data_IF_606470726562
#
_entry.id   IF_606470726562
#
_cell.length_a   1.000
_cell.length_b   1.000
_cell.length_c   1.000
_cell.angle_alpha   90.00
_cell.angle_beta   90.00
_cell.angle_gamma   90.00
#
_symmetry.space_group_name_H-M   'P 1'
#
loop_
_entity.id
_entity.type
_entity.pdbx_description
1 polymer ?
#
# COMPACT_ATOMS: atom_id res chain seq x y z
N UNK A 1 7.98 -12.84 -31.21
CA UNK A 1 7.29 -12.11 -31.15
C UNK A 1 6.81 -12.21 -29.41
N UNK A 2 6.98 -11.37 -28.25
CA UNK A 2 6.19 -11.17 -27.07
C UNK A 2 5.49 -10.35 -27.50
N UNK A 3 4.29 -10.72 -27.07
CA UNK A 3 3.21 -9.57 -26.84
C UNK A 3 3.57 -8.73 -25.61
N UNK A 4 3.22 -7.01 -25.73
CA UNK A 4 3.63 -6.30 -24.33
C UNK A 4 2.46 -6.47 -23.09
N UNK A 5 3.11 -6.94 -21.87
CA UNK A 5 2.10 -6.91 -20.92
C UNK A 5 0.63 -5.84 -20.88
N UNK A 6 1.17 -5.08 -21.51
CA UNK A 6 0.09 -3.49 -21.43
C UNK A 6 -1.44 -4.65 -22.44
N UNK A 7 -0.88 -5.00 -23.69
CA UNK A 7 -1.66 -5.40 -24.49
C UNK A 7 -2.72 -7.00 -24.16
N UNK A 8 -2.07 -7.58 -23.31
CA UNK A 8 -2.57 -8.83 -22.13
C UNK A 8 -3.54 -8.11 -21.02
N UNK A 9 -3.54 -6.69 -20.60
CA UNK A 9 -3.96 -6.15 -19.37
C UNK A 9 -5.28 -5.11 -20.15
N UNK A 10 -5.05 -5.29 -21.11
CA UNK A 10 -6.17 -4.16 -22.20
C UNK A 10 -6.98 -4.81 -22.89
N UNK A 11 -6.89 -6.71 -23.13
CA UNK A 11 -7.75 -7.44 -23.35
C UNK A 11 -8.76 -8.02 -22.24
N UNK A 12 -8.16 -8.10 -21.02
CA UNK A 12 -8.38 -8.51 -19.98
C UNK A 12 -10.07 -7.50 -19.38
N UNK A 13 -9.44 -6.22 -19.53
CA UNK A 13 -10.27 -5.24 -19.31
C UNK A 13 -11.40 -4.80 -19.93
N UNK A 14 -11.09 -5.36 -21.37
CA UNK A 14 -12.45 -5.36 -22.69
C UNK A 14 -13.05 -5.97 -22.43
N UNK A 15 -12.64 -7.46 -21.90
CA UNK A 15 -13.16 -8.78 -21.76
C UNK A 15 -14.20 -8.40 -20.34
N UNK A 16 -13.84 -7.81 -19.25
CA UNK A 16 -14.44 -7.61 -18.28
C UNK A 16 -15.60 -6.67 -18.50
N UNK A 17 -15.27 -5.24 -19.10
CA UNK A 17 -16.42 -4.24 -19.47
C UNK A 17 -17.99 -5.08 -20.28
N UNK A 18 -17.19 -5.81 -21.26
CA UNK A 18 -18.22 -6.50 -22.08
C UNK A 18 -19.04 -7.60 -21.31
N UNK A 19 -18.69 -8.45 -20.89
CA UNK A 19 -18.99 -9.45 -19.71
C UNK A 19 -20.05 -8.40 -18.60
N UNK A 20 -19.62 -7.63 -18.08
CA UNK A 20 -20.12 -6.47 -17.19
C UNK A 20 -21.34 -5.53 -17.63
N UNK A 21 -21.24 -4.62 -19.08
CA UNK A 21 -22.49 -4.92 -20.03
C UNK A 21 -23.43 -6.14 -20.05
N UNK A 22 -23.14 -6.72 -20.75
CA UNK A 22 -24.10 -7.44 -20.82
C UNK A 22 -25.04 -8.35 -19.54
N UNK A 23 -24.53 -8.27 -18.71
CA UNK A 23 -24.96 -8.19 -17.06
C UNK A 23 -25.98 -7.54 -16.65
N UNK A 24 -25.19 -5.92 -17.07
CA UNK A 24 -26.43 -4.54 -16.81
C UNK A 24 -27.62 -4.80 -17.98
N UNK A 25 -27.64 -4.89 -19.02
CA UNK A 25 -28.88 -5.26 -20.12
C UNK A 25 -29.74 -6.10 -19.32
N UNK A 26 -28.54 -7.28 -19.53
CA UNK A 26 -29.56 -8.81 -18.87
C UNK A 26 -30.57 -9.26 -17.82
N UNK A 27 -29.97 -7.73 -16.74
CA UNK A 27 -30.65 -7.70 -15.62
C UNK A 27 -31.32 -6.02 -15.74
N UNK A 28 -31.38 -5.37 -16.47
CA UNK A 28 -31.89 -4.01 -16.77
C UNK A 28 -33.25 -4.44 -17.51
N UNK A 29 -33.16 -5.61 -18.34
CA UNK A 29 -34.90 -5.82 -19.11
C UNK A 29 -35.50 -6.54 -18.01
N UNK A 30 -35.31 -7.27 -17.22
CA UNK A 30 -35.55 -8.22 -15.94
C UNK A 30 -36.47 -7.18 -15.48
N UNK A 31 -35.44 -5.63 -14.71
CA UNK A 31 -35.85 -4.73 -13.93
C UNK A 31 -36.94 -3.97 -14.22
N UNK A 32 -37.22 -3.67 -16.16
CA UNK A 32 -38.31 -2.95 -16.29
C UNK A 32 -39.57 -4.16 -17.06
N UNK A 33 -39.65 -5.45 -17.02
CA UNK A 33 -40.55 -6.38 -17.09
C UNK A 33 -41.05 -6.06 -15.34
N UNK A 34 -40.11 -6.25 -14.48
CA UNK A 34 -41.12 -6.53 -13.01
C UNK A 34 -41.38 -5.12 -12.58
N UNK A 35 -41.10 -4.14 -12.96
CA UNK A 35 -41.54 -2.33 -13.00
C UNK A 35 -42.76 -2.32 -13.31
N UNK A 36 -43.05 -2.87 -14.89
CA UNK A 36 -44.68 -2.66 -15.49
C UNK A 36 -45.55 -3.93 -14.89
N UNK A 37 -44.97 -5.10 -13.60
CA UNK A 37 -45.97 -5.67 -13.47
C UNK A 37 -46.39 -5.57 -11.94
N UNK A 38 -45.36 -4.61 -11.32
CA UNK A 38 -45.55 -4.59 -9.86
C UNK A 38 -46.49 -3.35 -9.56
N UNK A 39 -46.93 -2.50 -10.35
CA UNK A 39 -47.54 -1.30 -10.60
C UNK A 39 -46.63 -0.26 -9.15
N UNK A 40 -45.64 -0.79 -8.67
CA UNK A 40 -44.90 0.62 -8.09
C UNK A 40 -43.37 0.05 -8.09
N UNK A 41 -42.94 1.44 -8.02
CA UNK A 41 -41.59 2.19 -8.87
C UNK A 41 -40.48 0.90 -7.88
N UNK A 42 -40.14 -0.09 -8.65
CA UNK A 42 -39.08 -1.11 -7.65
C UNK A 42 -37.66 -0.38 -8.78
N UNK A 43 -36.78 0.31 -7.73
CA UNK A 43 -36.06 0.90 -8.54
C UNK A 43 -35.03 0.41 -9.86
N UNK A 44 -35.31 0.96 -10.76
CA UNK A 44 -34.81 0.23 -11.75
C UNK A 44 -33.01 0.02 -11.69
N UNK A 45 -32.59 1.38 -10.84
CA UNK A 45 -31.27 0.70 -10.01
C UNK A 45 -30.93 -0.46 -9.25
N UNK A 46 -31.73 -0.65 -8.84
CA UNK A 46 -31.88 -2.30 -7.86
C UNK A 46 -31.19 -3.33 -8.89
N UNK A 47 -31.49 -3.27 -9.94
CA UNK A 47 -31.50 -4.30 -11.04
C UNK A 47 -30.09 -4.05 -11.65
N UNK A 48 -29.81 -2.67 -12.02
CA UNK A 48 -28.58 -2.33 -12.86
C UNK A 48 -27.36 -2.59 -11.43
N UNK A 49 -27.43 -1.96 -10.31
CA UNK A 49 -26.83 -2.49 -9.67
C UNK A 49 -26.37 -3.86 -8.72
N UNK A 50 -27.35 -4.87 -8.92
CA UNK A 50 -27.08 -6.13 -8.85
C UNK A 50 -25.90 -6.58 -10.29
N UNK A 51 -26.76 -6.62 -11.27
CA UNK A 51 -25.87 -6.71 -12.60
C UNK A 51 -24.49 -6.06 -12.50
N UNK A 52 -24.05 -5.24 -11.94
CA UNK A 52 -22.84 -4.31 -12.01
C UNK A 52 -21.75 -4.98 -10.68
N UNK A 53 -22.82 -5.26 -9.37
CA UNK A 53 -21.94 -5.93 -8.71
C UNK A 53 -21.50 -7.17 -8.66
N UNK A 54 -22.37 -8.30 -9.58
CA UNK A 54 -21.97 -9.86 -9.78
C UNK A 54 -20.68 -9.49 -11.11
N UNK A 55 -20.69 -8.16 -12.03
CA UNK A 55 -19.97 -8.27 -13.20
C UNK A 55 -18.33 -7.81 -12.48
N UNK A 56 -18.28 -7.01 -11.69
CA UNK A 56 -17.07 -6.45 -10.91
C UNK A 56 -16.39 -7.56 -10.05
N UNK A 57 -17.30 -8.49 -9.08
CA UNK A 57 -16.83 -9.70 -8.71
C UNK A 57 -15.74 -10.54 -9.25
N UNK A 58 -17.08 -11.27 -10.82
CA UNK A 58 -15.98 -12.14 -11.47
C UNK A 58 -14.95 -10.92 -12.27
N UNK A 59 -14.91 -9.93 -12.44
CA UNK A 59 -13.97 -9.48 -13.23
C UNK A 59 -12.58 -9.03 -12.45
N UNK A 60 -12.45 -8.36 -11.13
CA UNK A 60 -11.51 -8.80 -9.62
C UNK A 60 -10.79 -9.79 -9.71
N UNK A 61 -11.71 -10.76 -9.69
CA UNK A 61 -11.03 -12.35 -9.96
C UNK A 61 -9.94 -12.67 -10.62
N UNK A 62 -10.32 -12.01 -12.02
CA UNK A 62 -9.40 -12.43 -13.42
C UNK A 62 -8.63 -11.58 -12.95
N UNK A 63 -8.47 -10.40 -12.79
CA UNK A 63 -7.37 -9.30 -13.00
C UNK A 63 -6.82 -9.44 -11.60
N UNK A 64 -7.04 -10.38 -10.95
CA UNK A 64 -6.00 -10.93 -9.69
C UNK A 64 -5.60 -11.85 -10.15
N UNK A 65 -5.83 -12.70 -10.96
CA UNK A 65 -5.58 -13.56 -11.91
C UNK A 65 -3.98 -13.37 -12.60
N UNK A 66 -4.45 -12.05 -13.44
CA UNK A 66 -3.73 -11.79 -14.43
C UNK A 66 -2.05 -11.23 -13.95
N UNK A 67 -3.13 -10.18 -12.70
CA UNK A 67 -1.36 -9.58 -12.14
C UNK A 67 -0.81 -10.40 -11.74
N UNK A 68 -1.68 -11.52 -11.03
CA UNK A 68 -0.13 -12.75 -10.25
C UNK A 68 0.58 -13.78 -11.08
N UNK A 69 0.36 -13.29 -12.51
CA UNK A 69 1.52 -13.93 -13.91
C UNK A 69 2.13 -12.65 -13.96
N UNK A 70 1.79 -11.24 -14.09
CA UNK A 70 2.51 -10.63 -14.67
C UNK A 70 3.90 -9.95 -13.50
N UNK A 71 3.80 -10.93 -11.79
CA UNK A 71 4.36 -10.45 -11.10
C UNK A 71 5.96 -11.72 -11.87
N UNK A 72 5.59 -12.39 -12.19
CA UNK A 72 6.61 -13.55 -12.37
C UNK A 72 7.28 -13.42 -14.10
N UNK A 73 6.60 -12.45 -14.68
CA UNK A 73 7.61 -12.13 -15.91
C UNK A 73 8.76 -10.66 -15.96
N UNK A 74 8.75 -9.88 -14.84
CA UNK A 74 9.12 -8.96 -14.60
C UNK A 74 10.68 -9.83 -13.76
N UNK A 75 10.08 -10.59 -12.93
CA UNK A 75 11.15 -11.25 -11.96
C UNK A 75 11.95 -12.51 -12.65
N UNK A 76 11.27 -13.25 -13.14
CA UNK A 76 11.68 -14.50 -14.27
C UNK A 76 12.74 -14.31 -15.04
N UNK A 77 12.48 -13.26 -16.36
CA UNK A 77 13.32 -13.06 -17.34
C UNK A 77 14.79 -12.31 -16.77
N UNK A 78 14.81 -11.61 -15.53
CA UNK A 78 16.17 -11.30 -15.11
C UNK A 78 16.80 -11.77 -14.28
N UNK A 79 16.06 -13.06 -13.51
CA UNK A 79 16.93 -13.83 -12.21
C UNK A 79 17.30 -14.92 -13.21
N UNK A 80 16.64 -15.54 -14.17
CA UNK A 80 17.93 -16.72 -14.46
C UNK A 80 18.64 -16.40 -15.48
N UNK A 81 19.54 -15.33 -15.08
CA UNK A 81 21.07 -14.97 -15.50
C UNK A 81 21.52 -14.05 -14.58
N UNK A 82 21.04 -14.13 -13.24
CA UNK A 82 21.47 -13.43 -12.17
C UNK A 82 22.08 -14.44 -11.08
N UNK A 83 21.40 -16.03 -10.67
CA UNK A 83 21.44 -16.77 -10.26
C UNK A 83 22.40 -17.88 -10.81
N UNK A 84 23.97 -17.47 -11.47
CA UNK A 84 24.89 -18.11 -11.32
C UNK A 84 26.17 -17.22 -10.88
N UNK A 85 25.95 -16.28 -10.65
CA UNK A 85 27.76 -14.82 -10.32
C UNK A 85 26.38 -13.50 -8.90
N UNK A 86 26.45 -14.42 -7.75
CA UNK A 86 26.74 -13.55 -6.53
C UNK A 86 26.42 -14.48 -5.23
N UNK A 87 27.15 -15.14 -4.89
CA UNK A 87 26.78 -15.43 -3.61
C UNK A 87 27.83 -15.03 -2.49
N UNK A 88 27.47 -14.13 -1.99
CA UNK A 88 27.90 -13.31 -0.94
C UNK A 88 26.87 -12.10 -0.66
N UNK A 89 25.58 -12.26 -0.12
CA UNK A 89 24.57 -12.02 0.67
C UNK A 89 25.21 -11.93 2.73
N UNK A 90 26.66 -12.05 2.36
CA UNK A 90 27.17 -12.02 4.00
C UNK A 90 27.15 -10.59 4.58
N UNK A 91 25.71 -10.13 5.21
CA UNK A 91 25.59 -9.43 5.80
C UNK A 91 24.72 -9.71 7.55
N UNK A 92 25.04 -11.13 7.36
CA UNK A 92 24.92 -11.43 8.89
C UNK A 92 26.15 -12.07 9.84
N UNK A 93 27.12 -11.36 9.39
CA UNK A 93 28.50 -11.49 10.19
C UNK A 93 29.03 -9.89 10.41
N UNK A 94 28.85 -8.57 10.85
CA UNK A 94 29.23 -7.73 11.47
C UNK A 94 28.09 -7.42 12.79
N UNK A 95 28.05 -8.34 14.06
CA UNK A 95 27.04 -8.43 14.78
C UNK A 95 28.35 -9.19 15.98
N UNK A 96 29.78 -9.02 15.95
CA UNK A 96 30.38 -9.11 17.05
C UNK A 96 31.36 -8.48 17.31
N UNK A 97 31.92 -7.91 18.20
CA UNK A 97 33.54 -7.00 17.95
C UNK A 97 33.31 -4.96 17.80
N UNK A 98 32.07 -4.86 18.81
CA UNK A 98 33.08 -3.28 19.28
C UNK A 98 31.94 -3.17 20.96
N UNK A 99 32.67 -3.05 22.02
CA UNK A 99 32.08 -2.40 23.53
C UNK A 99 32.44 -0.44 23.53
N UNK A 100 31.53 -0.31 23.61
CA UNK A 100 31.84 1.08 23.84
C UNK A 100 31.50 2.51 23.37
N UNK A 101 30.97 2.94 23.37
CA UNK A 101 30.31 4.74 23.55
C UNK A 101 30.17 4.95 22.36
N UNK A 102 29.40 5.80 22.49
CA UNK A 102 28.58 7.03 21.63
C UNK A 102 28.34 7.19 20.41
N UNK A 103 27.03 6.34 20.20
CA UNK A 103 26.23 7.46 19.05
C UNK A 103 24.53 7.20 19.54
N UNK A 104 24.27 8.73 20.04
CA UNK A 104 23.07 9.02 20.92
C UNK A 104 22.81 9.84 19.44
N UNK A 105 21.59 8.76 18.57
CA UNK A 105 20.71 9.09 17.59
C UNK A 105 19.40 8.94 18.09
N UNK A 106 18.91 9.99 18.94
CA UNK A 106 17.24 10.29 18.52
C UNK A 106 16.46 8.98 18.90
N UNK A 107 15.98 7.91 19.79
CA UNK A 107 15.13 7.36 20.21
C UNK A 107 13.46 7.79 20.02
N UNK A 108 12.93 7.91 18.83
CA UNK A 108 11.78 8.34 18.43
C UNK A 108 10.85 6.73 19.41
N UNK A 109 10.37 6.70 20.48
CA UNK A 109 10.03 5.36 21.18
C UNK A 109 8.52 4.99 20.55
N UNK A 110 9.66 3.48 19.59
CA UNK A 110 8.21 2.80 18.71
C UNK A 110 7.64 2.03 20.33
N UNK A 111 8.28 1.70 21.40
CA UNK A 111 8.06 0.82 22.00
C UNK A 111 6.71 0.85 23.36
N UNK A 112 6.04 2.00 22.98
CA UNK A 112 4.46 1.21 23.11
C UNK A 112 3.56 2.04 22.76
N UNK A 113 3.20 1.48 21.59
CA UNK A 113 1.64 1.80 20.87
C UNK A 113 0.78 0.98 21.03
N UNK A 114 -0.26 1.24 21.62
CA UNK A 114 -1.27 0.65 21.95
C UNK A 114 -1.94 0.37 21.04
N UNK A 115 -1.67 -0.76 20.25
CA UNK A 115 -2.53 -1.47 19.17
C UNK A 115 -3.82 -1.98 18.96
N UNK A 116 -4.75 -2.22 20.12
CA UNK A 116 -5.81 -2.49 20.47
C UNK A 116 -6.58 -1.50 20.44
N UNK A 117 -6.11 0.41 20.68
CA UNK A 117 -6.86 1.39 20.93
C UNK A 117 -6.50 2.10 19.47
N UNK A 118 -7.61 2.32 18.64
CA UNK A 118 -7.56 2.86 17.20
C UNK A 118 -7.02 4.09 16.91
N UNK A 119 -7.05 4.48 18.11
CA UNK A 119 -6.83 6.33 18.24
C UNK A 119 -5.53 6.34 18.42
N UNK A 120 -5.00 5.86 19.33
CA UNK A 120 -4.06 5.38 19.85
C UNK A 120 -2.86 5.29 18.79
N UNK A 121 -3.02 4.25 17.79
CA UNK A 121 -2.56 3.94 16.66
C UNK A 121 -2.64 5.25 15.53
N UNK A 122 -3.67 5.54 15.67
CA UNK A 122 -3.59 6.46 14.55
C UNK A 122 -2.93 7.79 14.80
N UNK A 123 -3.09 8.35 16.22
CA UNK A 123 -1.99 9.60 16.60
C UNK A 123 -0.51 9.04 16.27
N UNK A 124 -0.37 7.70 16.55
CA UNK A 124 1.58 7.69 16.71
C UNK A 124 1.68 7.99 15.34
N UNK A 125 0.75 6.98 13.86
CA UNK A 125 1.33 7.12 12.81
C UNK A 125 1.00 8.50 11.67
N UNK A 126 -0.05 9.21 12.59
CA UNK A 126 -0.01 10.59 12.28
C UNK A 126 0.88 11.70 12.51
N UNK A 127 2.09 11.85 13.82
CA UNK A 127 3.30 11.96 14.26
C UNK A 127 4.24 11.37 13.19
N UNK A 128 4.21 9.93 13.33
CA UNK A 128 5.13 10.00 11.93
C UNK A 128 5.18 10.09 10.32
N UNK A 129 3.89 10.62 9.79
CA UNK A 129 3.43 11.54 8.55
C UNK A 129 3.81 12.44 8.89
N UNK A 130 3.65 13.81 9.94
CA UNK A 130 4.18 15.33 9.74
C UNK A 130 5.48 15.36 10.48
N UNK A 131 6.30 14.18 10.52
CA UNK A 131 7.79 14.21 10.00
C UNK A 131 8.10 13.98 8.67
N UNK A 132 7.17 13.15 8.04
CA UNK A 132 7.55 13.02 6.46
C UNK A 132 7.28 14.02 6.14
N UNK A 133 6.19 14.56 6.27
CA UNK A 133 5.73 16.20 5.43
C UNK A 133 6.71 17.32 6.06
N UNK A 134 7.58 17.28 7.09
CA UNK A 134 8.75 18.53 7.25
C UNK A 134 9.78 18.16 6.27
N UNK A 135 10.08 16.48 6.07
CA UNK A 135 11.46 16.44 5.39
C UNK A 135 11.06 16.79 4.16
N UNK A 136 9.72 16.35 3.35
CA UNK A 136 9.16 17.15 1.96
C UNK A 136 9.69 18.34 1.67
N UNK A 137 9.08 19.47 2.78
CA UNK A 137 9.11 20.49 2.94
C UNK A 137 10.37 20.96 3.17
N UNK A 138 11.60 20.23 3.52
CA UNK A 138 12.64 20.56 3.60
C UNK A 138 13.79 20.40 2.12
N UNK A 139 12.71 20.06 1.37
CA UNK A 139 13.17 18.96 0.00
C UNK A 139 12.73 20.16 -0.61
N UNK A 140 11.89 20.48 -0.69
CA UNK A 140 11.14 21.49 -1.76
C UNK A 140 11.55 23.05 -1.51
N UNK A 141 12.36 23.36 -0.24
CA UNK A 141 13.30 24.66 0.21
C UNK A 141 14.41 24.11 0.26
N UNK A 142 15.35 23.81 0.49
CA UNK A 142 16.48 23.32 0.53
C UNK A 142 17.22 23.43 -1.17
N UNK A 143 15.86 22.95 -2.14
CA UNK A 143 16.44 22.71 -3.41
C UNK A 143 16.11 23.72 -4.23
N UNK A 144 15.85 25.18 -3.57
CA UNK A 144 15.18 26.05 -4.54
C UNK A 144 15.74 26.26 -6.49
N UNK A 145 15.10 26.51 -7.60
CA UNK A 145 15.31 26.76 -8.97
C UNK A 145 16.72 27.04 -9.03
N UNK A 146 17.24 26.82 -10.03
CA UNK A 146 18.46 27.26 -10.11
C UNK A 146 19.43 28.63 -9.85
N UNK A 147 18.55 29.66 -9.93
CA UNK A 147 19.16 30.76 -9.94
C UNK A 147 19.31 31.37 -8.21
N UNK A 148 19.17 30.25 -6.93
CA UNK A 148 19.31 30.59 -5.55
C UNK A 148 20.52 29.73 -4.34
N UNK A 149 21.28 29.05 -5.65
CA UNK A 149 22.09 27.81 -4.69
C UNK A 149 23.33 27.78 -4.62
N UNK A 150 24.15 29.17 -4.33
CA UNK A 150 25.27 29.54 -4.81
C UNK A 150 26.42 28.33 -3.44
N UNK A 151 25.88 28.63 -2.54
CA UNK A 151 26.33 27.64 -1.11
C UNK A 151 25.94 26.23 -0.74
N UNK A 152 25.57 25.57 -1.31
CA UNK A 152 25.48 24.09 -0.60
C UNK A 152 25.59 23.17 -1.84
N UNK A 153 26.54 22.01 -1.07
CA UNK A 153 26.10 20.63 -1.56
C UNK A 153 25.07 20.22 -1.82
N UNK A 154 24.35 20.36 -3.22
CA UNK A 154 23.08 19.96 -3.43
C UNK A 154 23.19 18.20 -3.24
N UNK A 155 24.18 17.39 -3.56
CA UNK A 155 24.32 16.19 -3.94
C UNK A 155 24.33 15.27 -2.59
N UNK A 156 25.25 15.71 -1.50
CA UNK A 156 24.89 15.64 -0.17
C UNK A 156 23.80 15.75 0.47
N UNK A 157 23.41 17.01 0.70
CA UNK A 157 21.90 17.10 0.97
C UNK A 157 20.66 16.25 0.80
N UNK A 158 20.81 15.96 -0.61
CA UNK A 158 20.33 15.08 -1.25
C UNK A 158 19.70 13.70 -0.71
N UNK A 159 21.33 13.28 -0.25
CA UNK A 159 21.72 11.62 0.10
C UNK A 159 20.98 11.88 1.54
N UNK A 160 21.13 12.91 1.73
CA UNK A 160 20.59 13.14 3.76
C UNK A 160 19.26 13.19 4.08
N UNK A 161 18.40 13.71 3.16
CA UNK A 161 17.29 13.71 3.00
C UNK A 161 16.62 12.07 2.57
N UNK A 162 17.31 11.70 1.26
CA UNK A 162 16.46 10.43 0.79
C UNK A 162 17.03 9.13 2.41
N UNK A 163 18.31 9.01 2.66
CA UNK A 163 18.20 8.62 3.89
C UNK A 163 17.40 8.37 5.12
N UNK A 164 17.06 9.79 5.44
CA UNK A 164 16.02 10.13 6.82
C UNK A 164 14.63 9.42 5.87
N UNK A 165 14.01 10.00 4.87
CA UNK A 165 12.99 9.17 4.04
C UNK A 165 12.69 7.96 4.00
N UNK A 166 14.07 6.91 3.67
CA UNK A 166 13.45 6.02 3.77
C UNK A 166 13.60 4.98 5.28
N UNK A 167 14.21 6.05 6.28
CA UNK A 167 14.30 5.40 7.73
C UNK A 167 12.67 5.55 8.42
N UNK A 168 11.95 6.71 7.96
CA UNK A 168 10.68 7.01 8.52
C UNK A 168 10.15 5.90 7.73
N UNK A 169 9.94 5.58 6.39
CA UNK A 169 9.11 4.47 5.72
C UNK A 169 9.28 3.54 6.41
N UNK A 170 10.63 2.89 7.16
CA UNK A 170 10.71 1.57 7.69
C UNK A 170 10.08 1.78 9.05
N UNK A 171 10.27 2.47 9.56
CA UNK A 171 9.34 2.83 11.03
C UNK A 171 7.96 2.49 11.00
N UNK A 172 7.36 3.24 9.39
CA UNK A 172 5.80 3.49 9.72
C UNK A 172 5.32 1.76 8.96
N UNK A 173 6.35 1.15 8.51
CA UNK A 173 5.83 -0.16 7.99
C UNK A 173 5.85 -1.36 9.11
N UNK A 174 7.07 -1.10 9.86
CA UNK A 174 7.15 -1.64 11.32
C UNK A 174 6.19 -1.47 12.06
N UNK A 175 5.23 -0.63 12.24
CA UNK A 175 4.90 0.08 13.41
C UNK A 175 3.30 -0.61 12.76
N UNK A 176 2.78 -0.51 11.54
CA UNK A 176 1.81 -0.98 10.81
C UNK A 176 1.85 -2.29 11.05
N UNK A 177 2.95 -3.03 10.47
CA UNK A 177 2.85 -4.44 10.77
C UNK A 177 2.94 -4.70 12.10
N UNK A 178 3.27 -4.29 13.20
CA UNK A 178 3.31 -5.03 14.07
C UNK A 178 1.76 -4.45 14.73
N UNK A 179 1.27 -3.94 14.22
CA UNK A 179 -0.61 -3.57 14.56
C UNK A 179 -1.58 -4.53 14.24
N UNK A 180 -0.56 -4.75 12.70
CA UNK A 180 -1.19 -5.82 12.31
C UNK A 180 -1.49 -7.29 13.15
N UNK A 181 -0.23 -7.31 13.01
CA UNK A 181 -0.16 -8.78 13.80
C UNK A 181 -0.60 -9.37 15.34
N UNK A 182 -0.29 -7.83 16.22
CA UNK A 182 -1.32 -8.08 16.87
C UNK A 182 -2.62 -7.34 17.57
N UNK A 183 -3.19 -7.68 16.74
CA UNK A 183 -4.73 -7.49 16.33
C UNK A 183 -5.15 -8.92 15.09
N UNK A 184 -4.54 -9.30 14.89
CA UNK A 184 -4.72 -10.52 14.21
C UNK A 184 -4.98 -11.51 15.21
N UNK A 185 -3.43 -11.51 16.46
CA UNK A 185 -3.36 -12.32 17.59
C UNK A 185 -4.45 -12.42 18.45
N UNK A 186 -5.10 -11.12 18.61
CA UNK A 186 -6.41 -10.59 19.86
C UNK A 186 -7.15 -10.98 19.30
N UNK A 187 -7.89 -10.95 17.65
CA UNK A 187 -9.25 -11.81 16.90
C UNK A 187 -9.09 -13.18 16.74
N UNK A 188 -7.99 -14.09 17.23
CA UNK A 188 -7.49 -15.02 17.15
C UNK A 188 -8.00 -15.75 18.76
N UNK A 189 -7.19 -14.72 19.26
CA UNK A 189 -7.82 -14.98 20.92
C UNK A 189 -9.28 -14.82 21.59
N UNK A 190 -9.86 -13.94 21.24
CA UNK A 190 -10.99 -13.67 21.63
C UNK A 190 -12.20 -14.99 20.74
N UNK A 191 -11.68 -15.18 19.90
CA UNK A 191 -12.56 -16.92 19.31
C UNK A 191 -12.13 -17.85 19.69
N UNK A 192 -10.73 -18.38 20.59
CA UNK A 192 -10.58 -19.30 21.43
C UNK A 192 -11.22 -19.23 22.78
N UNK A 193 -11.54 -18.08 23.11
CA UNK A 193 -12.25 -17.53 24.74
C UNK A 193 -13.54 -17.60 24.38
N UNK A 194 -14.31 -17.56 23.19
CA UNK A 194 -15.77 -17.33 22.98
C UNK A 194 -16.39 -16.29 23.64
N UNK A 195 -15.73 -15.10 23.34
CA UNK A 195 -16.03 -13.60 23.78
C UNK A 195 -17.28 -13.37 22.90
N UNK A 196 -17.95 -12.62 23.39
CA UNK A 196 -19.11 -11.92 22.55
C UNK A 196 -18.98 -11.64 21.10
N UNK A 197 -19.80 -11.65 20.45
CA UNK A 197 -19.78 -11.82 18.49
C UNK A 197 -19.77 -9.78 18.28
N UNK A 198 -19.84 -9.13 19.79
CA UNK A 198 -19.47 -7.72 19.42
C UNK A 198 -17.87 -7.55 19.27
N UNK A 199 -17.25 -8.48 20.63
CA UNK A 199 -15.96 -7.38 20.82
C UNK A 199 -14.83 -8.28 19.31
N UNK A 200 -15.65 -9.46 19.01
CA UNK A 200 -14.83 -9.90 17.66
C UNK A 200 -14.76 -8.83 16.33
N UNK A 201 -15.98 -8.38 16.56
CA UNK A 201 -16.62 -7.42 15.21
C UNK A 201 -15.99 -6.00 15.42
N UNK A 202 -16.10 -5.59 16.88
CA UNK A 202 -14.88 -4.52 17.30
C UNK A 202 -13.64 -4.64 16.69
N UNK A 203 -12.70 -6.01 16.88
CA UNK A 203 -11.22 -6.14 16.50
C UNK A 203 -11.22 -6.33 15.09
N UNK A 204 -11.89 -6.88 14.42
CA UNK A 204 -12.27 -6.89 13.03
C UNK A 204 -12.26 -5.84 12.35
N UNK A 205 -13.75 -5.00 12.93
CA UNK A 205 -13.30 -3.26 12.55
C UNK A 205 -11.99 -2.73 12.61
N UNK A 206 -11.40 -2.75 13.35
CA UNK A 206 -10.31 -2.03 14.06
C UNK A 206 -8.95 -2.73 13.02
N UNK A 207 -8.80 -3.92 12.83
CA UNK A 207 -7.77 -4.48 11.93
C UNK A 207 -8.20 -4.30 10.50
N UNK A 208 -9.78 -3.73 10.02
CA UNK A 208 -9.70 -3.77 8.67
C UNK A 208 -9.04 -2.11 8.25
N UNK A 209 -9.43 -1.32 9.40
CA UNK A 209 -8.79 0.48 9.40
C UNK A 209 -7.15 0.19 9.61
N UNK A 210 -6.31 -0.70 10.17
CA UNK A 210 -5.24 -0.52 10.05
C UNK A 210 -4.53 -1.09 8.95
N UNK A 211 -5.30 -2.55 8.37
CA UNK A 211 -5.31 -3.11 7.34
C UNK A 211 -5.03 -1.84 6.06
N UNK A 212 -5.91 -0.97 5.97
CA UNK A 212 -5.92 0.08 4.73
C UNK A 212 -4.99 1.38 4.97
N UNK A 213 -4.57 1.41 5.95
CA UNK A 213 -3.20 2.30 6.47
C UNK A 213 -2.00 1.88 5.85
N UNK A 214 -1.98 0.63 5.42
CA UNK A 214 -0.71 -0.35 4.78
C UNK A 214 -1.65 0.19 2.74
N UNK A 215 -2.21 0.35 2.38
CA UNK A 215 -2.54 0.13 1.23
C UNK A 215 -2.41 2.20 1.05
N UNK A 216 -2.77 3.15 2.15
CA UNK A 216 -2.40 4.49 2.17
C UNK A 216 -0.66 4.54 1.90
N UNK A 217 0.07 4.24 2.80
CA UNK A 217 0.92 4.11 3.24
C UNK A 217 2.14 3.72 2.01
N UNK A 218 1.43 2.62 0.88
CA UNK A 218 2.11 2.59 0.26
C UNK A 218 2.22 3.59 -1.19
N UNK A 219 1.04 4.39 -1.60
CA UNK A 219 0.98 5.37 -1.87
C UNK A 219 1.34 6.75 -1.81
N UNK A 220 1.85 6.63 -0.32
CA UNK A 220 2.64 8.13 0.47
C UNK A 220 4.15 7.52 0.02
N UNK A 221 4.50 6.47 -0.30
CA UNK A 221 5.79 6.06 -0.23
C UNK A 221 5.81 6.63 -1.62
N UNK A 222 5.20 5.89 -2.90
CA UNK A 222 5.25 6.36 -4.17
C UNK A 222 5.27 7.61 -4.67
N UNK A 223 4.16 8.95 -4.20
CA UNK A 223 4.19 10.21 -4.10
C UNK A 223 5.94 10.73 -2.93
N UNK A 224 6.56 10.45 -2.38
CA UNK A 224 7.60 10.96 -1.50
C UNK A 224 8.88 10.75 -2.55
N UNK A 225 9.11 9.05 -3.26
CA UNK A 225 9.72 8.54 -4.31
C UNK A 225 9.97 9.87 -5.26
N UNK A 226 9.03 9.77 -5.16
CA UNK A 226 8.85 10.83 -6.85
C UNK A 226 9.00 12.15 -6.68
N UNK A 227 9.12 12.93 -5.71
CA UNK A 227 9.64 13.65 -5.28
C UNK A 227 10.51 13.70 -5.26
N UNK A 228 11.19 12.98 -4.43
CA UNK A 228 13.24 13.05 -4.51
C UNK A 228 13.48 12.70 -5.35
N UNK A 229 13.05 11.77 -6.59
CA UNK A 229 13.65 11.26 -7.83
C UNK A 229 13.51 12.33 -8.73
N UNK A 230 12.30 13.29 -8.79
CA UNK A 230 12.42 14.50 -9.72
C UNK A 230 13.45 15.80 -9.36
N UNK A 231 13.70 15.91 -7.87
CA UNK A 231 14.64 16.94 -7.41
C UNK A 231 15.75 16.35 -7.45
N UNK A 232 16.77 15.36 -7.13
CA UNK A 232 17.56 14.39 -7.00
C UNK A 232 18.11 13.48 -8.06
N UNK A 233 17.32 13.72 -9.49
CA UNK A 233 17.88 12.95 -10.05
C UNK A 233 19.07 12.47 -10.54
N UNK A 234 19.89 14.11 -10.65
CA UNK A 234 21.43 13.93 -11.06
C UNK A 234 22.24 14.18 -10.17
N UNK A 235 21.38 13.52 -8.30
CA UNK A 235 22.72 13.34 -7.21
C UNK A 235 22.52 11.91 -6.92
N UNK A 236 21.54 11.11 -7.20
CA UNK A 236 21.61 9.92 -6.30
C UNK A 236 21.75 8.85 -7.79
#
# INVERSE_FOLDING_TARGET
>A
MGKKSEDELSETFDRCLADTAVKIVSAGSVGLIAAAIFKRQFPLWLGIGMGFGMGIANCRHDMRKSFGHSEQDSEQRSSLKIIEESGNCRLLLILRFAPGSLLSIASMDEKRVDCLDLLTFQDMLDKLRKIDDKILFELNTALPSESFSSNMDKGEKCRSIYKELLTMRVKRMNLIQHCVDENQTNISRLRKEKSPIADIRSAQNTLRVIRSEMDVESIVNDRSEKAVHDRCRTFL
#
